data_IF_411468615769
#
_entry.id   IF_411468615769
#
_cell.length_a   1.000
_cell.length_b   1.000
_cell.length_c   1.000
_cell.angle_alpha   90.00
_cell.angle_beta   90.00
_cell.angle_gamma   90.00
#
_symmetry.space_group_name_H-M   'P 1'
#
loop_
_entity.id
_entity.type
_entity.pdbx_description
1 polymer ?
#
# COMPACT_ATOMS: atom_id res chain seq x y z
N UNK A 1 6.57 11.49 12.88
CA UNK A 1 4.89 12.06 12.86
C UNK A 1 4.60 11.31 11.15
N UNK A 2 3.16 11.76 11.41
CA UNK A 2 3.07 10.90 10.09
C UNK A 2 2.82 11.56 8.70
N UNK A 3 3.79 12.96 9.27
CA UNK A 3 3.70 13.90 7.92
C UNK A 3 4.91 13.62 7.02
N UNK A 4 6.18 12.75 7.18
CA UNK A 4 6.74 11.88 6.48
C UNK A 4 6.36 10.84 6.44
N UNK A 5 5.61 10.38 6.39
CA UNK A 5 5.10 9.19 6.19
C UNK A 5 4.99 8.20 7.53
N UNK A 6 4.13 6.88 7.22
CA UNK A 6 3.87 5.99 8.43
C UNK A 6 4.88 4.75 8.68
N UNK A 7 5.92 5.18 9.24
CA UNK A 7 6.91 4.27 9.38
C UNK A 7 7.00 3.37 11.22
N UNK A 8 6.17 3.36 11.71
CA UNK A 8 5.69 2.47 12.26
C UNK A 8 3.81 2.46 12.90
N UNK A 9 4.16 1.83 13.91
CA UNK A 9 2.74 1.77 14.31
C UNK A 9 1.89 2.49 15.41
N UNK A 10 1.50 3.99 14.86
CA UNK A 10 1.15 4.98 14.92
C UNK A 10 -0.08 5.18 15.52
N UNK A 11 -1.12 4.03 14.90
CA UNK A 11 -2.74 4.11 14.83
C UNK A 11 -3.11 2.87 15.48
N UNK A 12 -4.39 3.00 16.11
CA UNK A 12 -4.50 2.01 16.21
C UNK A 12 -6.10 1.89 15.54
N UNK A 13 -6.08 0.17 14.87
CA UNK A 13 -7.04 0.70 13.91
C UNK A 13 -8.02 -1.04 14.08
N UNK A 14 -9.48 -0.56 14.28
CA UNK A 14 -9.87 -1.86 14.61
C UNK A 14 -11.50 -1.94 13.84
N UNK A 15 -11.97 -3.38 13.22
CA UNK A 15 -12.91 -3.65 12.41
C UNK A 15 -14.07 -4.07 13.56
N UNK A 16 -14.94 -3.29 14.16
CA UNK A 16 -15.66 -3.49 15.60
C UNK A 16 -14.92 -3.65 16.73
N UNK A 17 -14.72 -5.35 17.29
CA UNK A 17 -13.93 -5.16 18.21
C UNK A 17 -12.74 -5.84 17.69
N UNK A 18 -12.00 -5.71 17.12
CA UNK A 18 -11.21 -6.79 16.41
C UNK A 18 -9.93 -6.02 15.77
N UNK A 19 -8.69 -5.82 16.53
CA UNK A 19 -7.68 -5.03 16.37
C UNK A 19 -7.12 -5.49 14.75
N UNK A 20 -6.76 -4.38 13.60
CA UNK A 20 -5.96 -4.51 12.28
C UNK A 20 -4.94 -4.43 12.99
N UNK A 21 -4.10 -5.60 11.92
CA UNK A 21 -2.63 -5.90 12.23
C UNK A 21 -1.86 -4.35 11.02
N UNK A 22 -0.61 -3.72 11.64
CA UNK A 22 0.00 -3.08 10.74
C UNK A 22 1.42 -3.93 10.31
N UNK A 23 1.42 -3.52 8.81
CA UNK A 23 1.81 -4.10 7.84
C UNK A 23 3.16 -3.17 7.68
N UNK A 24 3.00 -2.16 7.62
CA UNK A 24 3.93 -1.08 7.37
C UNK A 24 5.37 -1.31 7.97
N UNK A 25 6.55 -0.56 7.45
CA UNK A 25 8.05 -0.91 7.38
C UNK A 25 7.95 -0.47 8.84
N UNK A 26 8.47 -0.96 9.95
CA UNK A 26 8.97 -0.51 11.36
C UNK A 26 10.75 -0.04 11.26
N UNK A 27 10.73 1.29 11.29
CA UNK A 27 12.29 1.97 11.39
C UNK A 27 12.98 1.92 12.48
N UNK A 28 14.05 1.53 13.01
CA UNK A 28 14.62 2.10 13.74
C UNK A 28 15.06 3.63 13.61
N UNK A 29 14.85 4.61 15.02
CA UNK A 29 16.01 5.88 14.33
C UNK A 29 16.38 5.97 16.00
N UNK A 30 17.49 6.93 15.71
CA UNK A 30 18.21 7.16 17.24
C UNK A 30 17.34 8.26 17.88
N UNK A 31 18.11 8.95 19.02
CA UNK A 31 17.49 9.78 19.45
C UNK A 31 17.21 10.94 18.74
N UNK A 32 15.76 11.77 18.78
CA UNK A 32 15.23 12.89 18.48
C UNK A 32 16.29 13.71 18.58
N UNK A 33 16.72 14.63 17.48
CA UNK A 33 17.36 15.81 17.65
C UNK A 33 16.23 16.65 17.61
N UNK A 34 17.08 18.04 17.28
CA UNK A 34 15.81 19.52 17.20
C UNK A 34 15.79 19.27 16.24
N UNK A 35 15.98 19.01 15.07
CA UNK A 35 15.50 19.15 13.70
C UNK A 35 14.71 17.53 13.32
N UNK A 36 14.04 16.63 14.29
CA UNK A 36 13.22 15.68 13.62
C UNK A 36 11.66 16.87 14.80
N UNK A 37 11.68 17.74 14.84
CA UNK A 37 10.49 18.73 15.80
C UNK A 37 10.01 19.63 14.72
N UNK A 38 8.95 19.77 14.80
CA UNK A 38 8.05 20.27 13.86
C UNK A 38 7.38 21.67 14.72
N UNK A 39 7.87 23.09 14.71
CA UNK A 39 6.76 24.34 15.52
C UNK A 39 6.15 24.27 14.88
N UNK A 40 4.67 24.33 15.71
CA UNK A 40 3.35 24.54 15.46
C UNK A 40 3.13 26.32 16.18
N UNK A 41 2.77 27.29 15.16
CA UNK A 41 2.56 28.84 15.98
C UNK A 41 1.48 28.49 16.56
N UNK A 42 1.18 29.91 17.59
CA UNK A 42 -0.29 29.49 18.56
C UNK A 42 -1.64 30.06 17.04
N UNK A 43 -2.55 28.87 17.28
CA UNK A 43 -3.30 28.97 16.58
C UNK A 43 -3.07 28.23 15.14
N UNK A 44 -2.26 27.79 14.91
CA UNK A 44 -2.19 26.72 13.73
C UNK A 44 -2.38 25.70 13.89
N UNK A 45 -2.79 25.12 12.58
CA UNK A 45 -3.07 23.75 12.47
C UNK A 45 -2.32 22.91 11.35
N UNK A 46 -1.86 21.70 11.36
CA UNK A 46 -1.44 20.89 10.41
C UNK A 46 -1.83 19.91 9.92
N UNK A 47 -2.56 19.44 8.73
CA UNK A 47 -3.10 18.45 8.31
C UNK A 47 -2.16 17.73 7.04
N UNK A 48 -2.34 16.32 7.07
CA UNK A 48 -2.10 15.34 6.29
C UNK A 48 -2.84 13.95 6.31
N UNK A 49 -3.21 14.45 4.82
CA UNK A 49 -4.33 12.81 4.31
C UNK A 49 -2.76 11.73 4.52
N UNK A 50 -3.46 10.62 4.96
CA UNK A 50 -3.02 9.65 5.27
C UNK A 50 -3.80 8.71 4.79
N UNK A 51 -3.02 7.74 3.77
CA UNK A 51 -3.30 6.55 3.33
C UNK A 51 -3.38 5.25 4.30
N UNK A 52 -4.48 4.72 5.06
CA UNK A 52 -3.95 3.23 5.74
C UNK A 52 -3.98 2.26 5.16
N UNK A 53 -4.97 2.10 3.55
CA UNK A 53 -4.36 0.77 3.39
C UNK A 53 -2.58 -0.20 2.74
N UNK A 54 -1.77 1.53 3.37
CA UNK A 54 -0.47 0.62 2.47
C UNK A 54 0.09 0.15 4.10
N UNK A 55 -0.57 0.59 5.00
CA UNK A 55 0.16 0.15 6.53
C UNK A 55 -0.61 -0.28 6.99
N UNK A 56 -1.98 -0.86 7.41
CA UNK A 56 -2.61 -1.62 7.84
C UNK A 56 -3.58 -2.73 6.87
N UNK A 57 -3.71 -4.15 7.60
CA UNK A 57 -4.22 -5.23 6.82
C UNK A 57 -5.37 -5.17 6.46
N UNK A 58 -6.24 -4.22 6.19
CA UNK A 58 -7.78 -3.55 5.99
C UNK A 58 -8.07 -4.13 4.47
N UNK A 59 -8.15 -5.56 4.58
CA UNK A 59 -8.61 -6.10 3.64
C UNK A 59 -10.09 -6.37 3.25
N UNK A 60 -10.78 -7.02 4.55
CA UNK A 60 -12.44 -7.30 4.61
C UNK A 60 -12.61 -5.93 4.57
N UNK A 61 -14.34 -6.58 3.91
CA UNK A 61 -15.33 -5.32 3.61
C UNK A 61 -15.76 -4.97 4.99
N UNK A 62 -16.41 -3.95 5.90
CA UNK A 62 -16.62 -3.99 7.30
C UNK A 62 -16.25 -2.67 7.60
N UNK A 63 -17.10 -1.93 8.94
CA UNK A 63 -16.85 -0.60 9.48
C UNK A 63 -15.45 -0.82 10.27
N UNK A 64 -14.81 0.36 10.23
CA UNK A 64 -13.24 0.36 10.64
C UNK A 64 -13.24 1.70 11.49
N UNK A 65 -12.67 1.55 12.73
CA UNK A 65 -12.07 3.20 13.27
C UNK A 65 -10.42 2.89 13.72
N UNK A 66 -10.57 4.32 13.56
CA UNK A 66 -9.00 4.55 13.80
C UNK A 66 -8.83 5.66 14.52
N UNK A 67 -7.97 5.24 15.82
CA UNK A 67 -7.65 6.53 16.86
C UNK A 67 -6.11 6.43 16.42
N UNK A 68 -5.51 7.92 16.53
CA UNK A 68 -4.46 8.32 16.51
C UNK A 68 -3.63 7.83 18.10
N UNK A 69 -2.74 6.84 17.97
CA UNK A 69 -1.92 6.29 19.63
C UNK A 69 -1.03 6.89 19.97
N UNK A 70 -0.89 8.34 20.92
CA UNK A 70 0.04 9.01 21.27
C UNK A 70 0.94 8.29 22.11
N UNK A 71 0.32 7.04 22.91
CA UNK A 71 1.14 6.54 24.17
C UNK A 71 2.41 5.68 23.52
N UNK A 72 2.14 4.79 22.31
CA UNK A 72 3.02 4.50 21.78
C UNK A 72 3.69 5.15 20.58
N UNK A 73 3.39 5.74 20.09
CA UNK A 73 4.20 7.13 19.66
C UNK A 73 5.46 7.77 20.53
N UNK A 74 4.78 7.60 21.87
CA UNK A 74 5.92 8.46 22.64
C UNK A 74 5.91 10.14 22.26
N UNK A 75 4.75 10.37 21.64
CA UNK A 75 4.95 12.27 21.52
C UNK A 75 5.30 12.85 22.33
N UNK A 76 6.33 13.68 22.02
CA UNK A 76 7.36 15.10 22.64
C UNK A 76 6.48 16.13 22.66
N UNK A 77 6.05 17.34 23.26
CA UNK A 77 5.57 18.26 23.43
C UNK A 77 6.02 19.20 24.24
N UNK A 78 6.45 20.36 23.54
CA UNK A 78 7.17 21.53 24.44
C UNK A 78 8.14 22.21 24.02
N UNK A 79 8.53 23.39 24.50
CA UNK A 79 9.60 24.56 24.31
C UNK A 79 11.39 23.47 23.89
N UNK A 80 12.11 24.00 22.92
CA UNK A 80 13.15 23.27 22.68
C UNK A 80 13.93 22.96 24.54
N UNK A 81 14.68 21.89 24.32
CA UNK A 81 15.39 21.67 25.71
C UNK A 81 14.15 21.30 26.98
N UNK A 82 13.29 21.76 26.87
CA UNK A 82 12.07 21.16 27.99
C UNK A 82 10.96 19.99 27.34
N UNK A 83 11.07 19.08 26.44
CA UNK A 83 10.59 18.46 25.82
C UNK A 83 9.75 16.96 27.18
N UNK A 84 8.48 17.52 27.07
CA UNK A 84 7.82 16.58 28.06
C UNK A 84 6.90 15.80 27.25
N UNK A 85 6.37 14.33 27.48
CA UNK A 85 5.56 13.36 26.80
C UNK A 85 3.86 13.59 26.78
N UNK A 86 3.46 14.34 25.60
CA UNK A 86 1.86 14.56 25.50
C UNK A 86 1.01 13.27 25.79
N UNK A 87 -0.21 13.70 26.63
CA UNK A 87 -1.12 13.24 27.05
C UNK A 87 -2.06 14.09 26.02
N UNK A 88 -2.87 13.04 24.50
CA UNK A 88 -3.49 13.65 23.61
C UNK A 88 -4.04 12.65 23.15
N UNK A 89 -5.34 12.84 23.44
CA UNK A 89 -6.89 11.96 23.24
C UNK A 89 -7.15 12.52 21.68
N UNK A 90 -6.73 11.39 20.68
CA UNK A 90 -7.59 11.74 19.05
C UNK A 90 -8.77 11.26 19.15
N UNK A 91 -9.91 11.82 18.91
CA UNK A 91 -10.93 11.09 18.57
C UNK A 91 -10.74 10.57 17.19
N UNK A 92 -11.90 9.26 17.54
CA UNK A 92 -11.90 7.82 16.43
C UNK A 92 -12.68 8.44 15.59
N UNK A 93 -11.73 8.16 14.33
CA UNK A 93 -12.69 8.61 12.79
C UNK A 93 -13.15 7.19 12.04
N UNK A 94 -13.96 6.79 11.62
CA UNK A 94 -14.70 6.04 11.25
C UNK A 94 -14.76 5.61 9.37
N UNK A 95 -14.70 4.71 9.01
CA UNK A 95 -15.03 5.03 7.51
C UNK A 95 -15.84 3.13 7.43
N UNK A 96 -16.18 2.91 6.11
CA UNK A 96 -16.88 1.74 5.92
C UNK A 96 -15.98 1.19 4.44
N UNK A 97 -15.82 0.05 4.49
CA UNK A 97 -14.97 -0.39 3.29
C UNK A 97 -16.07 -1.32 2.24
N UNK A 98 -16.51 -0.90 1.57
CA UNK A 98 -17.64 -1.34 0.79
C UNK A 98 -17.17 -2.91 0.22
N UNK A 99 -16.39 -3.40 0.09
CA UNK A 99 -15.93 -4.86 -0.74
C UNK A 99 -14.50 -4.67 0.02
N UNK A 100 -14.45 -6.31 0.03
CA UNK A 100 -13.10 -6.86 0.70
C UNK A 100 -11.99 -6.62 -0.65
N UNK A 101 -10.84 -6.42 -0.44
CA UNK A 101 -9.68 -6.22 -1.09
C UNK A 101 -8.85 -7.63 -0.61
N UNK A 102 -7.96 -8.17 -1.67
CA UNK A 102 -7.17 -9.65 -1.65
C UNK A 102 -5.69 -8.82 -0.69
N UNK A 103 -5.32 -9.65 0.09
CA UNK A 103 -4.25 -9.16 0.71
C UNK A 103 -3.20 -9.65 -0.31
N UNK A 104 -1.74 -8.26 0.13
CA UNK A 104 -0.64 -8.75 -0.97
C UNK A 104 -0.45 -10.07 -0.19
N UNK A 105 -0.18 -10.95 -0.81
CA UNK A 105 0.92 -12.06 -0.26
C UNK A 105 2.19 -11.46 0.12
N UNK A 106 2.48 -12.08 1.27
CA UNK A 106 3.65 -11.41 1.51
C UNK A 106 4.76 -12.79 1.33
N UNK A 107 4.99 -13.11 -0.06
CA UNK A 107 5.81 -13.62 -0.32
C UNK A 107 7.53 -13.41 -0.28
N UNK A 108 8.76 -13.89 0.76
CA UNK A 108 9.51 -13.27 0.70
C UNK A 108 10.35 -12.73 -0.84
N UNK A 109 10.10 -12.15 -1.20
CA UNK A 109 10.13 -11.29 -2.56
C UNK A 109 11.90 -11.74 -2.58
N UNK A 110 12.33 -11.72 -3.72
CA UNK A 110 13.58 -11.25 -4.62
C UNK A 110 13.48 -9.86 -4.50
N UNK A 111 13.66 -8.92 -3.75
CA UNK A 111 13.69 -7.64 -3.43
C UNK A 111 14.14 -6.94 -5.21
N UNK A 112 13.65 -6.42 -5.79
CA UNK A 112 13.65 -5.56 -6.68
C UNK A 112 15.28 -4.98 -6.65
N UNK A 113 15.74 -4.84 -7.33
CA UNK A 113 17.23 -4.12 -7.69
C UNK A 113 16.85 -2.82 -8.65
N UNK A 114 17.90 -1.55 -8.44
CA UNK A 114 17.29 0.20 -8.65
C UNK A 114 18.53 -0.26 -9.22
N UNK A 115 18.60 1.14 -10.23
CA UNK A 115 20.07 1.49 -11.35
C UNK A 115 19.43 3.13 -11.68
N UNK A 116 19.87 3.89 -10.57
CA UNK A 116 20.19 5.41 -10.85
C UNK A 116 18.63 5.67 -9.72
N UNK A 117 17.62 5.68 -9.09
CA UNK A 117 16.55 5.82 -8.44
C UNK A 117 16.99 6.21 -7.24
N UNK A 118 16.48 7.11 -6.80
CA UNK A 118 16.36 8.19 -5.88
C UNK A 118 15.00 7.46 -4.99
N UNK A 119 15.81 7.44 -3.43
CA UNK A 119 14.47 7.37 -2.05
C UNK A 119 13.07 7.10 -2.61
N UNK A 120 12.83 7.98 -3.10
CA UNK A 120 11.87 8.45 -3.24
C UNK A 120 11.01 7.55 -4.24
N UNK A 121 12.23 7.52 -5.23
CA UNK A 121 11.54 6.80 -6.90
C UNK A 121 11.47 5.43 -6.42
N UNK A 122 12.42 4.88 -5.36
CA UNK A 122 12.21 3.22 -4.96
C UNK A 122 11.19 3.22 -4.27
N UNK A 123 10.53 4.36 -3.52
CA UNK A 123 9.59 3.69 -2.44
C UNK A 123 8.01 3.40 -3.20
N UNK A 124 8.17 4.59 -4.43
CA UNK A 124 7.04 4.87 -5.30
C UNK A 124 6.67 3.64 -6.68
N UNK A 125 7.88 2.69 -6.74
CA UNK A 125 8.27 1.96 -7.41
C UNK A 125 8.16 0.28 -6.86
N UNK A 126 8.57 0.27 -5.20
CA UNK A 126 8.08 -0.54 -4.45
C UNK A 126 6.40 -0.24 -4.24
N UNK A 127 5.87 0.61 -3.95
CA UNK A 127 4.29 0.64 -3.89
C UNK A 127 3.46 0.11 -5.39
N UNK A 128 4.44 0.77 -6.22
CA UNK A 128 3.23 0.16 -7.79
C UNK A 128 3.87 -1.14 -8.00
N UNK A 129 4.99 -1.38 -7.87
CA UNK A 129 5.14 -3.48 -7.64
C UNK A 129 3.99 -4.19 -6.94
N UNK A 130 3.75 -3.48 -5.75
CA UNK A 130 2.60 -4.15 -4.48
C UNK A 130 1.71 -4.42 -5.78
N UNK A 131 0.99 -3.13 -5.67
CA UNK A 131 -0.18 -2.77 -6.69
C UNK A 131 -0.03 -4.03 -8.21
N UNK A 132 0.92 -3.86 -8.79
CA UNK A 132 0.63 -4.38 -10.01
C UNK A 132 0.86 -6.59 -9.68
N UNK A 133 1.52 -6.72 -8.56
CA UNK A 133 1.05 -7.99 -8.42
C UNK A 133 -0.18 -8.37 -7.42
N UNK A 134 -0.61 -7.34 -7.10
CA UNK A 134 -2.69 -7.61 -6.60
C UNK A 134 -3.43 -7.69 -7.72
N UNK A 135 -2.99 -6.75 -8.77
CA UNK A 135 -3.91 -6.49 -10.19
C UNK A 135 -3.96 -7.79 -10.92
N UNK A 136 -2.37 -8.27 -10.91
CA UNK A 136 -2.37 -9.85 -11.86
C UNK A 136 -2.43 -11.02 -11.39
N UNK A 137 -2.20 -10.85 -9.97
CA UNK A 137 -2.95 -12.29 -9.43
C UNK A 137 -4.71 -12.17 -9.40
N UNK A 138 -4.82 -11.06 -9.17
CA UNK A 138 -7.10 -11.24 -9.04
C UNK A 138 -7.47 -11.13 -10.46
N UNK A 139 -6.46 -10.81 -11.82
CA UNK A 139 -6.90 -11.50 -13.07
C UNK A 139 -6.47 -12.50 -13.33
N UNK A 140 -5.55 -13.43 -12.84
CA UNK A 140 -5.37 -14.86 -13.08
C UNK A 140 -6.53 -15.98 -12.15
N UNK A 141 -6.66 -15.09 -10.99
CA UNK A 141 -8.11 -16.16 -10.22
C UNK A 141 -9.15 -16.32 -11.01
N UNK A 142 -9.83 -14.63 -11.75
CA UNK A 142 -10.79 -14.54 -12.50
C UNK A 142 -10.56 -15.15 -13.53
N UNK A 143 -9.81 -15.39 -14.14
CA UNK A 143 -9.24 -16.03 -16.05
C UNK A 143 -9.15 -17.62 -15.10
N UNK A 144 -8.98 -18.68 -14.30
CA UNK A 144 -9.13 -19.63 -13.79
C UNK A 144 -9.98 -20.20 -12.89
N UNK A 145 -10.72 -19.18 -12.57
CA UNK A 145 -12.15 -19.45 -11.79
C UNK A 145 -13.55 -19.14 -12.43
N UNK A 146 -13.89 -18.77 -13.55
CA UNK A 146 -14.70 -18.47 -14.65
C UNK A 146 -14.64 -19.92 -15.18
N UNK A 147 -16.14 -20.20 -15.07
CA UNK A 147 -16.62 -21.73 -15.30
C UNK A 147 -16.52 -21.82 -17.03
N UNK A 148 -15.97 -22.72 -17.67
CA UNK A 148 -16.20 -22.27 -19.11
C UNK A 148 -17.37 -22.55 -20.05
N UNK A 149 -18.82 -22.47 -19.49
CA UNK A 149 -19.62 -21.71 -19.64
C UNK A 149 -20.43 -21.18 -19.64
N UNK A 150 -19.51 -19.90 -18.98
CA UNK A 150 -19.35 -18.51 -18.69
C UNK A 150 -18.55 -17.86 -19.03
N UNK A 151 -17.38 -18.22 -19.58
CA UNK A 151 -16.08 -17.53 -19.97
C UNK A 151 -16.87 -16.72 -21.46
N UNK A 152 -17.69 -17.57 -22.20
CA UNK A 152 -18.30 -16.40 -23.16
C UNK A 152 -19.10 -15.41 -23.46
N UNK A 153 -19.17 -15.27 -22.22
CA UNK A 153 -19.82 -14.21 -21.25
C UNK A 153 -19.59 -12.90 -20.34
N UNK A 154 -18.35 -13.64 -20.27
CA UNK A 154 -17.33 -12.58 -19.17
C UNK A 154 -17.38 -11.17 -20.23
N UNK A 155 -17.69 -10.41 -19.44
CA UNK A 155 -17.94 -8.91 -19.70
C UNK A 155 -16.74 -8.31 -19.75
N UNK A 156 -15.65 -8.68 -18.96
CA UNK A 156 -14.27 -7.98 -18.42
C UNK A 156 -13.63 -8.60 -19.77
N UNK A 157 -13.56 -9.82 -19.75
CA UNK A 157 -12.84 -10.16 -21.23
C UNK A 157 -13.13 -9.66 -22.18
N UNK A 158 -14.59 -9.37 -22.80
CA UNK A 158 -14.62 -9.12 -24.07
C UNK A 158 -14.32 -7.56 -24.17
N UNK A 159 -14.39 -7.00 -23.08
CA UNK A 159 -13.74 -5.26 -23.26
C UNK A 159 -12.67 -5.06 -23.49
N UNK A 160 -11.54 -6.57 -23.03
CA UNK A 160 -10.13 -6.08 -22.88
C UNK A 160 -9.45 -7.02 -24.18
N UNK A 161 -10.57 -7.98 -24.73
CA UNK A 161 -9.77 -9.01 -25.33
C UNK A 161 -10.38 -9.36 -26.56
N UNK A 162 -11.71 -9.13 -26.48
CA UNK A 162 -13.14 -9.13 -27.65
C UNK A 162 -13.87 -10.16 -27.44
N UNK A 163 -14.12 -10.73 -28.85
CA UNK A 163 -14.91 -12.10 -29.15
C UNK A 163 -13.86 -13.25 -28.01
N UNK A 164 -14.56 -14.18 -27.38
CA UNK A 164 -14.18 -15.33 -27.13
C UNK A 164 -14.19 -16.34 -27.73
N UNK A 165 -12.66 -17.32 -27.80
CA UNK A 165 -12.59 -18.78 -28.35
C UNK A 165 -11.89 -19.15 -27.11
N UNK A 166 -12.16 -20.24 -26.99
CA UNK A 166 -11.10 -21.59 -26.51
C UNK A 166 -9.59 -21.04 -26.27
N UNK A 167 -9.02 -21.13 -27.54
CA UNK A 167 -7.56 -20.86 -27.69
C UNK A 167 -7.07 -19.18 -27.33
N UNK A 168 -7.90 -18.07 -27.56
CA UNK A 168 -7.58 -16.54 -26.85
C UNK A 168 -7.71 -16.54 -25.15
N UNK A 169 -8.57 -17.24 -24.96
CA UNK A 169 -9.15 -17.40 -23.26
C UNK A 169 -7.78 -17.89 -22.31
N UNK A 170 -7.45 -19.41 -23.27
CA UNK A 170 -6.29 -19.90 -22.68
C UNK A 170 -4.32 -19.43 -22.65
N UNK A 171 -5.19 -18.61 -24.36
CA UNK A 171 -3.55 -17.61 -24.07
C UNK A 171 -3.69 -16.40 -23.17
N UNK A 172 -4.82 -15.87 -23.05
CA UNK A 172 -4.83 -14.48 -22.30
C UNK A 172 -4.50 -15.05 -20.73
N UNK A 173 -4.94 -16.38 -20.20
CA UNK A 173 -4.57 -16.87 -18.73
C UNK A 173 -3.57 -17.66 -18.59
N UNK A 174 -2.75 -17.99 -19.91
CA UNK A 174 -1.44 -17.84 -19.76
C UNK A 174 -0.52 -17.18 -19.90
N UNK A 175 -0.74 -15.81 -20.07
CA UNK A 175 0.08 -14.65 -20.00
C UNK A 175 -0.26 -14.21 -18.70
N UNK A 176 -1.60 -13.97 -18.16
CA UNK A 176 -1.26 -13.57 -16.84
C UNK A 176 -0.66 -14.59 -15.47
N UNK A 177 -0.76 -15.79 -15.89
CA UNK A 177 0.19 -16.71 -15.15
C UNK A 177 1.45 -16.52 -15.05
N UNK A 178 2.36 -16.29 -16.67
CA UNK A 178 3.70 -15.83 -16.52
C UNK A 178 3.54 -14.49 -15.53
N UNK A 179 2.74 -13.04 -15.89
CA UNK A 179 2.93 -12.01 -15.52
C UNK A 179 2.73 -12.13 -13.89
N UNK A 180 2.12 -13.04 -13.28
CA UNK A 180 1.82 -13.08 -11.96
C UNK A 180 3.61 -13.70 -11.07
N UNK A 181 3.60 -14.75 -11.73
CA UNK A 181 4.80 -15.79 -11.78
C UNK A 181 6.21 -14.62 -11.51
N UNK A 182 6.61 -13.63 -13.07
CA UNK A 182 7.43 -12.63 -12.76
C UNK A 182 7.16 -11.77 -11.97
N UNK A 183 6.48 -11.42 -11.37
CA UNK A 183 5.90 -10.49 -10.24
C UNK A 183 6.36 -10.81 -8.59
N UNK A 184 5.95 -11.96 -8.48
CA UNK A 184 5.89 -12.98 -7.75
C UNK A 184 7.77 -13.61 -7.47
N UNK A 185 7.87 -13.96 -8.21
CA UNK A 185 8.75 -14.99 -7.97
C UNK A 185 10.12 -14.77 -8.54
N UNK A 186 10.38 -13.57 -9.59
CA UNK A 186 11.62 -13.24 -10.46
C UNK A 186 12.15 -12.15 -9.78
N UNK A 187 13.10 -11.74 -9.61
CA UNK A 187 14.04 -10.52 -9.48
C UNK A 187 13.79 -9.54 -10.48
N UNK A 188 13.09 -8.64 -10.41
CA UNK A 188 12.85 -7.56 -11.25
C UNK A 188 14.10 -6.39 -11.26
N UNK A 189 14.20 -5.70 -12.14
CA UNK A 189 15.69 -4.20 -12.08
C UNK A 189 14.78 -3.08 -12.51
N UNK A 190 14.54 -2.12 -12.01
CA UNK A 190 14.39 -0.58 -12.31
C UNK A 190 15.02 -0.14 -12.38
N UNK A 191 15.30 0.04 -13.51
CA UNK A 191 16.64 2.05 -14.34
C UNK A 191 15.36 3.46 -14.26
N UNK A 192 15.64 3.93 -13.41
CA UNK A 192 15.41 5.59 -13.46
C UNK A 192 16.13 6.58 -14.16
N UNK A 193 16.54 6.01 -15.24
CA UNK A 193 17.33 6.78 -16.45
C UNK A 193 16.22 7.25 -16.83
N UNK A 194 16.28 8.73 -17.29
CA UNK A 194 15.34 9.52 -18.01
C UNK A 194 15.09 9.09 -19.75
N UNK A 195 16.45 8.21 -19.95
CA UNK A 195 17.25 8.11 -21.36
C UNK A 195 16.56 7.33 -22.51
N UNK A 196 15.42 6.87 -21.92
CA UNK A 196 14.51 6.35 -23.63
C UNK A 196 12.84 6.58 -23.29
N UNK A 197 12.18 7.54 -22.61
CA UNK A 197 11.41 7.84 -23.51
C UNK A 197 10.49 8.74 -24.47
N UNK A 198 10.12 8.13 -24.96
CA UNK A 198 9.62 8.27 -26.17
C UNK A 198 8.27 9.75 -26.04
N UNK A 199 8.14 10.93 -26.66
CA UNK A 199 6.96 12.06 -26.13
C UNK A 199 5.48 11.05 -26.48
N UNK A 200 4.82 11.13 -25.08
CA UNK A 200 4.08 10.34 -24.96
C UNK A 200 2.59 10.89 -25.94
N UNK A 201 2.55 10.01 -26.66
CA UNK A 201 1.31 10.40 -27.60
C UNK A 201 0.10 10.72 -26.85
#
# INVERSE_FOLDING_TARGET
>A
MPIDGVSGEIFSVTRGSQPIQYVGPLVKRAEPTEADFINIEPGHSISVPVDLSLYYAIYEAGNYAVTYDTERVGLLVGPPGALRRAQVLSNAATFRLLSGRIPPERIPLSAPTFDQCDGSQQADIGAALAEANNIASAALQVLQGTPSAQQPNSQRYRTWFGAHTVGLYAKATGNFSKIADALANKAISFGCHGSRCGPGV
#
